data_IF_412703802202
#
_entry.id   IF_412703802202
#
_cell.length_a   1.000
_cell.length_b   1.000
_cell.length_c   1.000
_cell.angle_alpha   90.00
_cell.angle_beta   90.00
_cell.angle_gamma   90.00
#
_symmetry.space_group_name_H-M   'P 1'
#
loop_
_entity.id
_entity.type
_entity.pdbx_description
1 polymer ?
#
# COMPACT_ATOMS: atom_id res chain seq x y z
N UNK A 1 -6.27 -12.97 7.25
CA UNK A 1 -6.44 -12.60 8.91
C UNK A 1 -6.59 -10.90 8.79
N UNK A 2 -5.76 -10.08 8.08
CA UNK A 2 -6.38 -8.90 8.11
C UNK A 2 -7.39 -8.35 7.06
N UNK A 3 -7.68 -8.69 6.19
CA UNK A 3 -9.39 -9.09 5.88
C UNK A 3 -10.48 -9.07 6.57
N UNK A 4 -10.42 -10.18 7.44
CA UNK A 4 -11.58 -10.30 8.54
C UNK A 4 -11.22 -9.67 9.85
N UNK A 5 -10.17 -8.78 10.22
CA UNK A 5 -10.01 -8.19 11.07
C UNK A 5 -10.73 -6.73 10.26
N UNK A 6 -10.31 -6.43 8.99
CA UNK A 6 -10.82 -4.63 8.84
C UNK A 6 -12.53 -5.25 8.77
N UNK A 7 -13.16 -6.22 7.87
CA UNK A 7 -14.36 -6.06 7.53
C UNK A 7 -15.25 -6.06 9.16
N UNK A 8 -14.73 -6.73 10.36
CA UNK A 8 -15.32 -6.76 11.53
C UNK A 8 -15.31 -5.03 12.52
N UNK A 9 -13.84 -4.41 12.20
CA UNK A 9 -13.80 -3.12 12.62
C UNK A 9 -14.45 -2.23 11.99
N UNK A 10 -15.10 -2.18 10.78
CA UNK A 10 -16.01 -1.41 9.97
C UNK A 10 -17.11 -1.64 10.48
N UNK A 11 -17.66 -3.15 10.44
CA UNK A 11 -18.89 -3.31 10.87
C UNK A 11 -19.20 -2.49 12.54
N UNK A 12 -17.90 -2.32 13.39
CA UNK A 12 -18.44 -2.68 14.94
C UNK A 12 -18.93 -1.02 15.25
N UNK A 13 -18.72 -0.21 14.19
CA UNK A 13 -19.63 1.20 14.39
C UNK A 13 -20.11 1.91 13.23
N UNK A 14 -21.22 2.77 13.44
CA UNK A 14 -21.75 3.38 12.42
C UNK A 14 -21.76 4.71 12.76
N UNK A 15 -21.19 5.45 11.48
CA UNK A 15 -21.52 7.31 12.13
C UNK A 15 -22.91 7.74 11.62
N UNK A 16 -23.49 8.61 11.78
CA UNK A 16 -24.55 9.40 11.50
C UNK A 16 -24.41 10.73 12.20
N UNK A 17 -24.24 12.03 10.84
CA UNK A 17 -24.95 13.17 11.17
C UNK A 17 -25.95 13.87 10.79
N UNK A 18 -26.44 14.45 11.42
CA UNK A 18 -27.82 15.63 10.90
C UNK A 18 -27.28 17.18 10.37
N UNK A 19 -26.66 17.77 9.83
CA UNK A 19 -26.88 19.31 9.69
C UNK A 19 -27.57 19.74 9.72
N UNK A 20 -28.09 20.91 10.61
CA UNK A 20 -28.95 21.71 10.78
C UNK A 20 -28.88 23.43 10.53
N UNK A 21 -29.76 24.07 9.45
CA UNK A 21 -29.83 24.99 8.89
C UNK A 21 -31.13 25.43 9.58
N UNK A 22 -30.93 26.97 9.62
CA UNK A 22 -31.84 28.03 9.81
C UNK A 22 -32.73 28.84 8.48
N UNK A 23 -33.42 29.20 7.86
CA UNK A 23 -33.51 30.28 6.79
C UNK A 23 -33.91 31.66 7.38
N UNK A 24 -32.89 32.66 6.94
CA UNK A 24 -32.69 33.72 7.44
C UNK A 24 -33.17 34.73 6.04
N UNK A 25 -34.59 35.41 6.46
CA UNK A 25 -34.43 36.82 5.05
C UNK A 25 -33.47 37.64 5.47
N UNK A 26 -33.02 38.48 4.20
CA UNK A 26 -32.50 39.28 4.25
C UNK A 26 -32.28 40.33 2.96
N UNK A 27 -32.43 41.81 3.07
CA UNK A 27 -32.52 42.89 2.05
C UNK A 27 -31.41 42.65 1.53
N UNK A 28 -31.22 42.44 -0.46
CA UNK A 28 -30.31 42.76 -0.96
C UNK A 28 -30.47 44.02 -2.41
N UNK A 29 -29.91 44.77 -2.74
CA UNK A 29 -29.93 45.47 -3.78
C UNK A 29 -29.59 45.08 -5.52
N UNK A 30 -30.57 44.80 -5.96
CA UNK A 30 -30.29 44.15 -7.52
C UNK A 30 -30.77 45.33 -8.73
N UNK A 31 -29.19 45.78 -9.36
CA UNK A 31 -29.38 46.44 -10.60
C UNK A 31 -30.09 45.46 -11.86
N UNK A 32 -30.82 46.81 -12.54
CA UNK A 32 -31.59 45.94 -14.08
C UNK A 32 -31.37 47.32 -15.10
N UNK A 33 -31.76 46.52 -15.50
CA UNK A 33 -31.44 48.08 -16.88
C UNK A 33 -32.77 47.85 -17.92
N UNK A 34 -33.68 48.67 -17.95
CA UNK A 34 -34.76 48.90 -18.29
C UNK A 34 -34.60 48.77 -19.84
N UNK A 35 -35.44 49.17 -20.99
CA UNK A 35 -36.09 48.51 -22.40
C UNK A 35 -34.94 49.80 -22.83
N UNK A 36 -34.79 51.00 -21.84
CA UNK A 36 -34.48 52.07 -22.41
C UNK A 36 -33.18 52.61 -22.33
N UNK A 37 -32.41 51.57 -21.57
CA UNK A 37 -31.16 51.46 -21.29
C UNK A 37 -30.90 52.52 -20.08
N UNK A 38 -31.85 52.55 -19.16
CA UNK A 38 -31.24 52.98 -17.89
C UNK A 38 -31.03 52.13 -16.58
N UNK A 39 -29.98 52.30 -16.23
CA UNK A 39 -29.64 50.80 -15.00
C UNK A 39 -30.64 52.03 -13.58
N UNK A 40 -31.41 51.00 -13.31
CA UNK A 40 -32.54 50.71 -11.82
C UNK A 40 -31.83 50.13 -11.13
N UNK A 41 -32.10 50.53 -9.57
CA UNK A 41 -31.70 49.70 -8.01
C UNK A 41 -33.06 49.21 -7.94
N UNK A 42 -33.10 48.33 -7.59
CA UNK A 42 -34.61 47.61 -6.22
C UNK A 42 -34.29 46.87 -5.48
N UNK A 43 -34.10 47.25 -4.24
CA UNK A 43 -34.46 46.08 -2.79
C UNK A 43 -34.88 45.06 -3.20
N UNK A 44 -34.89 44.06 -3.07
CA UNK A 44 -34.73 42.45 -2.82
C UNK A 44 -34.97 42.02 -1.66
N UNK A 45 -35.96 41.28 -0.84
CA UNK A 45 -36.01 40.64 -0.13
C UNK A 45 -35.19 38.68 -0.59
N UNK A 46 -34.47 38.46 0.23
CA UNK A 46 -34.23 37.15 -0.22
C UNK A 46 -33.77 36.29 0.97
N UNK A 47 -33.92 34.70 0.77
CA UNK A 47 -33.90 34.19 1.89
C UNK A 47 -32.16 33.49 1.45
N UNK A 48 -31.69 32.98 2.69
CA UNK A 48 -30.37 32.06 2.54
C UNK A 48 -30.53 31.15 3.84
N UNK A 49 -30.27 29.85 3.68
CA UNK A 49 -29.44 28.89 4.57
C UNK A 49 -28.44 29.33 5.18
N UNK A 50 -28.63 29.19 6.39
CA UNK A 50 -27.32 29.44 7.67
C UNK A 50 -27.09 28.48 8.33
N UNK A 51 -26.13 28.03 8.54
CA UNK A 51 -26.02 26.29 9.24
C UNK A 51 -25.77 27.28 10.66
N UNK A 52 -26.33 26.24 11.58
CA UNK A 52 -26.66 26.42 12.54
C UNK A 52 -25.41 25.08 13.67
N UNK A 53 -25.50 24.29 13.32
CA UNK A 53 -24.71 22.75 13.86
C UNK A 53 -25.00 21.61 13.48
N UNK A 54 -24.83 20.57 13.62
CA UNK A 54 -24.84 19.16 13.34
C UNK A 54 -24.82 18.63 14.77
N UNK A 55 -25.95 17.17 14.61
CA UNK A 55 -26.04 16.29 15.42
C UNK A 55 -25.25 14.98 14.92
N UNK A 56 -24.33 14.51 15.41
CA UNK A 56 -23.15 13.59 15.62
C UNK A 56 -23.87 12.50 16.46
N UNK A 57 -24.22 11.41 15.61
CA UNK A 57 -24.43 9.69 16.35
C UNK A 57 -23.74 8.98 15.79
N UNK A 58 -22.75 8.09 17.14
CA UNK A 58 -22.14 6.74 16.79
C UNK A 58 -22.41 5.71 17.88
N UNK A 59 -23.06 4.67 16.78
CA UNK A 59 -23.62 3.43 17.22
C UNK A 59 -22.68 2.21 17.24
N UNK A 60 -22.16 1.55 18.46
CA UNK A 60 -21.80 0.52 19.00
C UNK A 60 -22.40 -0.93 18.36
N UNK A 61 -21.87 -1.49 17.89
CA UNK A 61 -22.12 -2.93 17.16
C UNK A 61 -21.75 -4.30 18.38
N UNK A 62 -21.92 -4.43 19.74
CA UNK A 62 -21.14 -5.06 20.63
C UNK A 62 -20.70 -6.54 20.40
N UNK A 63 -21.53 -6.63 19.30
CA UNK A 63 -20.91 -8.72 19.05
C UNK A 63 -20.19 -8.34 17.54
N UNK A 64 -19.90 -6.87 16.95
CA UNK A 64 -18.61 -7.54 16.11
C UNK A 64 -17.96 -5.96 16.46
N UNK A 65 -17.58 -5.50 17.57
CA UNK A 65 -16.60 -5.09 18.27
C UNK A 65 -15.49 -6.13 18.82
N UNK A 66 -16.42 -6.87 19.66
CA UNK A 66 -15.47 -8.05 20.08
C UNK A 66 -15.03 -9.22 19.37
N UNK A 67 -16.00 -9.73 18.22
CA UNK A 67 -14.71 -10.08 17.14
C UNK A 67 -13.87 -9.41 16.46
N UNK A 68 -13.55 -8.36 16.44
CA UNK A 68 -13.11 -7.54 16.03
C UNK A 68 -11.67 -7.47 16.63
N UNK A 69 -11.93 -7.08 18.12
CA UNK A 69 -10.95 -7.23 19.26
C UNK A 69 -10.71 -8.42 19.05
N UNK A 70 -11.02 -9.90 19.14
CA UNK A 70 -10.71 -11.18 18.98
C UNK A 70 -9.51 -11.71 17.45
N UNK A 71 -10.19 -10.71 16.37
CA UNK A 71 -9.71 -11.12 15.01
C UNK A 71 -8.25 -9.82 14.95
N UNK A 72 -8.26 -8.70 15.66
CA UNK A 72 -7.10 -8.00 15.82
C UNK A 72 -5.93 -8.92 16.75
N UNK A 73 -6.54 -9.06 17.66
CA UNK A 73 -5.46 -10.01 18.62
C UNK A 73 -5.00 -11.14 18.30
N UNK A 74 -5.62 -11.74 17.39
CA UNK A 74 -4.93 -12.93 16.54
C UNK A 74 -3.97 -12.64 15.31
N UNK A 75 -4.94 -11.64 14.54
CA UNK A 75 -3.48 -10.92 13.95
C UNK A 75 -1.72 -10.36 14.42
N UNK A 76 -2.14 -9.83 15.69
CA UNK A 76 -0.76 -8.62 16.17
C UNK A 76 0.17 -10.49 16.46
N UNK A 77 -0.86 -11.51 17.43
CA UNK A 77 -0.15 -11.97 17.99
C UNK A 77 0.75 -13.44 17.78
N UNK A 78 -0.62 -13.54 16.52
CA UNK A 78 0.35 -14.46 15.36
C UNK A 78 2.05 -14.23 14.53
N UNK A 79 2.46 -13.21 14.94
CA UNK A 79 3.87 -12.33 14.31
C UNK A 79 4.29 -11.62 15.13
N UNK A 80 5.07 -11.58 15.72
CA UNK A 80 6.54 -10.32 16.35
C UNK A 80 6.38 -9.61 16.00
N UNK A 81 6.86 -10.24 14.04
CA UNK A 81 7.49 -8.73 13.30
C UNK A 81 6.79 -9.24 11.62
N UNK A 82 6.67 -8.12 10.61
CA UNK A 82 6.44 -8.60 9.69
C UNK A 82 8.08 -8.67 8.53
N UNK A 83 8.30 -10.13 8.84
CA UNK A 83 9.59 -10.65 8.35
C UNK A 83 9.58 -11.47 6.82
N UNK A 84 10.06 -10.02 6.12
CA UNK A 84 9.45 -10.52 4.37
C UNK A 84 11.25 -10.33 4.26
N UNK A 85 12.22 -10.86 5.34
CA UNK A 85 13.69 -10.92 4.48
C UNK A 85 13.56 -12.40 4.15
N UNK A 86 14.12 -12.59 2.76
CA UNK A 86 13.99 -13.51 2.26
C UNK A 86 13.00 -13.89 0.66
N UNK A 87 12.35 -13.06 0.67
CA UNK A 87 10.92 -12.57 -1.01
C UNK A 87 11.94 -12.07 -2.04
N UNK A 88 13.34 -11.07 -1.44
CA UNK A 88 14.00 -10.28 -1.79
C UNK A 88 15.60 -10.58 -1.97
N UNK A 89 16.12 -10.80 -3.33
CA UNK A 89 17.84 -10.67 -2.87
C UNK A 89 19.20 -9.45 -3.52
N UNK A 90 19.08 -8.86 -1.86
CA UNK A 90 20.29 -7.97 -2.53
C UNK A 90 21.38 -7.86 -3.01
N UNK A 91 22.30 -7.67 -4.38
CA UNK A 91 23.38 -7.91 -4.33
C UNK A 91 24.51 -7.08 -2.79
N UNK A 92 25.36 -8.37 -2.69
CA UNK A 92 26.05 -8.52 -1.22
C UNK A 92 27.57 -7.59 -1.82
N UNK A 93 27.55 -7.88 -3.25
CA UNK A 93 28.73 -7.07 -3.81
C UNK A 93 28.65 -6.68 -5.19
N UNK A 94 29.28 -5.58 -5.73
CA UNK A 94 29.57 -5.48 -7.12
C UNK A 94 31.10 -6.15 -7.57
N UNK A 95 30.91 -6.64 -8.62
CA UNK A 95 32.25 -7.11 -9.38
C UNK A 95 33.29 -5.95 -9.89
N UNK A 96 34.46 -5.99 -10.05
CA UNK A 96 35.26 -5.07 -10.69
C UNK A 96 34.84 -4.53 -12.24
N UNK A 97 33.79 -5.05 -13.06
CA UNK A 97 33.52 -4.47 -14.00
C UNK A 97 31.68 -3.94 -13.81
N UNK A 98 31.07 -4.23 -12.38
CA UNK A 98 29.77 -3.78 -12.52
C UNK A 98 31.09 -2.25 -11.35
N UNK A 99 31.76 -2.08 -11.36
CA UNK A 99 32.19 -1.09 -10.29
C UNK A 99 32.76 0.10 -11.11
N UNK A 100 33.45 -0.28 -11.90
CA UNK A 100 33.78 0.62 -13.57
C UNK A 100 32.76 1.27 -14.38
N UNK A 101 31.65 0.11 -14.39
CA UNK A 101 30.54 0.59 -15.07
C UNK A 101 29.88 1.48 -13.99
N UNK A 102 29.67 1.28 -12.95
CA UNK A 102 29.21 2.71 -11.63
C UNK A 102 29.77 3.90 -11.72
N UNK A 103 31.00 3.99 -11.51
CA UNK A 103 31.90 4.88 -11.94
C UNK A 103 32.01 5.73 -12.72
N UNK A 104 32.27 4.95 -13.88
CA UNK A 104 32.17 6.01 -15.33
C UNK A 104 30.77 6.33 -15.43
N UNK A 105 29.47 5.60 -15.06
CA UNK A 105 27.98 6.34 -15.37
C UNK A 105 28.03 7.92 -14.35
N UNK A 106 28.69 7.56 -13.13
CA UNK A 106 28.31 8.44 -12.31
C UNK A 106 29.39 10.14 -12.59
N UNK A 107 30.36 9.34 -13.16
CA UNK A 107 31.04 10.76 -13.57
C UNK A 107 30.94 11.70 -14.64
N UNK A 108 29.62 11.22 -15.26
CA UNK A 108 29.15 11.67 -16.21
C UNK A 108 27.82 13.10 -15.96
N UNK A 109 28.15 12.66 -14.26
CA UNK A 109 27.18 13.73 -13.71
C UNK A 109 27.75 14.77 -13.20
N UNK A 110 28.67 13.90 -12.54
CA UNK A 110 29.72 14.81 -11.25
C UNK A 110 31.25 14.01 -11.86
N UNK A 111 32.25 15.06 -12.38
CA UNK A 111 33.31 14.52 -12.65
C UNK A 111 34.00 14.12 -11.32
N UNK A 112 33.92 14.93 -10.46
CA UNK A 112 34.34 14.78 -9.39
C UNK A 112 33.89 13.38 -8.35
N UNK A 113 33.55 12.57 -9.12
CA UNK A 113 32.17 10.86 -8.10
C UNK A 113 33.63 10.23 -7.99
N UNK A 114 34.25 9.98 -6.69
CA UNK A 114 34.92 8.50 -6.26
C UNK A 114 34.28 7.48 -5.81
N UNK A 115 33.98 6.35 -6.84
CA UNK A 115 33.08 5.33 -6.06
C UNK A 115 33.72 4.93 -4.82
N UNK A 116 32.42 4.78 -4.00
CA UNK A 116 33.16 3.56 -2.35
C UNK A 116 32.34 1.96 -3.20
N UNK A 117 33.18 1.57 -1.90
CA UNK A 117 32.42 0.34 -1.75
C UNK A 117 31.00 0.29 -1.18
N UNK A 118 30.59 0.90 -0.68
CA UNK A 118 29.31 1.30 -0.15
C UNK A 118 28.23 1.75 -1.30
N UNK A 119 28.63 2.64 -2.34
CA UNK A 119 27.95 3.88 -2.95
C UNK A 119 27.74 2.39 -4.31
N UNK A 120 28.78 2.07 -4.32
CA UNK A 120 28.73 0.31 -5.32
C UNK A 120 27.46 -0.88 -5.22
N UNK A 121 27.42 -0.69 -4.20
CA UNK A 121 26.32 -1.30 -3.40
C UNK A 121 24.95 -0.50 -3.55
N UNK A 122 24.40 0.40 -3.05
CA UNK A 122 23.48 1.33 -3.76
C UNK A 122 23.60 1.27 -5.07
N UNK A 123 24.31 1.34 -5.80
CA UNK A 123 23.76 1.35 -7.06
C UNK A 123 23.64 -0.27 -7.57
N UNK A 124 24.08 -0.90 -6.79
CA UNK A 124 23.58 -2.29 -7.55
C UNK A 124 22.40 -3.24 -7.25
N UNK A 125 22.27 -1.90 -6.17
CA UNK A 125 20.51 -2.45 -5.58
C UNK A 125 19.52 -1.07 -5.75
N UNK A 126 19.90 -0.30 -6.44
CA UNK A 126 19.30 0.70 -6.21
C UNK A 126 17.90 0.36 -7.26
N UNK A 127 17.64 -0.93 -7.74
CA UNK A 127 16.52 -1.51 -7.90
C UNK A 127 15.63 -1.49 -6.91
N UNK A 128 15.95 -2.40 -5.69
CA UNK A 128 15.34 -2.46 -4.82
C UNK A 128 14.43 -1.26 -4.31
N UNK A 129 15.48 -0.18 -4.03
CA UNK A 129 14.73 1.01 -3.34
C UNK A 129 13.96 1.64 -3.81
N UNK A 130 13.36 1.91 -5.02
CA UNK A 130 12.25 2.01 -6.06
C UNK A 130 10.79 1.29 -6.26
N UNK A 131 11.31 0.19 -5.73
CA UNK A 131 10.83 -1.52 -6.05
C UNK A 131 9.20 -1.30 -5.20
N UNK A 132 8.17 -1.55 -5.94
CA UNK A 132 6.62 -2.13 -5.02
C UNK A 132 6.81 -3.09 -4.06
N UNK A 133 7.90 -3.27 -3.65
CA UNK A 133 8.23 -4.49 -2.89
C UNK A 133 8.72 -3.56 -1.53
N UNK A 134 10.04 -2.91 -1.84
CA UNK A 134 10.39 -2.04 -0.83
C UNK A 134 9.78 -0.95 -0.19
N UNK A 135 8.63 -0.33 -0.99
CA UNK A 135 7.83 0.48 -0.67
C UNK A 135 6.58 0.46 -0.08
N UNK A 136 5.94 -0.77 -0.13
CA UNK A 136 5.14 -1.78 0.30
C UNK A 136 5.33 -2.09 1.46
N UNK A 137 6.58 -2.70 1.94
CA UNK A 137 7.55 -3.61 2.73
C UNK A 137 7.34 -2.45 4.02
N UNK A 138 8.00 -1.19 3.67
CA UNK A 138 8.84 -0.17 4.95
C UNK A 138 6.89 0.55 5.21
N UNK A 139 6.18 0.48 4.51
CA UNK A 139 4.59 0.89 4.95
C UNK A 139 4.39 -0.41 5.64
N UNK A 140 4.06 -1.42 5.36
CA UNK A 140 3.92 -2.98 5.93
C UNK A 140 4.24 -2.69 7.40
N UNK A 141 5.67 -2.51 8.01
CA UNK A 141 6.51 -2.44 8.85
C UNK A 141 6.31 -1.46 9.47
N UNK A 142 6.08 -0.36 9.06
CA UNK A 142 6.04 1.07 9.53
C UNK A 142 4.74 0.91 10.56
N UNK A 143 3.13 0.46 9.81
CA UNK A 143 1.67 0.29 11.06
C UNK A 143 2.20 -0.61 11.54
N UNK A 144 2.52 -2.08 11.16
CA UNK A 144 2.77 -2.68 12.31
C UNK A 144 2.98 -3.11 13.72
N UNK A 145 3.96 -2.44 14.46
CA UNK A 145 4.09 -1.73 15.51
C UNK A 145 2.87 -0.58 16.29
N UNK A 146 2.13 -0.34 15.20
CA UNK A 146 1.02 0.83 15.50
C UNK A 146 0.00 0.05 15.67
N UNK A 147 -0.35 -1.05 14.56
CA UNK A 147 -1.43 -2.15 15.25
C UNK A 147 -1.29 -2.90 16.57
N UNK A 148 0.11 -3.10 16.67
CA UNK A 148 -0.10 -3.80 18.16
C UNK A 148 -0.42 -2.87 19.39
N UNK A 149 -0.13 -1.33 19.35
CA UNK A 149 -0.71 -0.66 20.35
C UNK A 149 -2.42 -0.16 20.10
N UNK A 150 -3.03 -0.26 18.98
CA UNK A 150 -4.16 -0.14 18.26
C UNK A 150 -5.15 -1.50 18.98
N UNK A 151 -4.58 -2.63 19.14
CA UNK A 151 -4.45 -3.67 19.66
C UNK A 151 -5.11 -3.47 20.70
N UNK A 152 -4.56 -3.02 21.97
CA UNK A 152 -5.00 -2.36 23.19
C UNK A 152 -5.64 -1.13 23.38
N UNK A 153 -5.94 -0.85 22.67
CA UNK A 153 -6.72 0.45 22.54
C UNK A 153 -8.15 -0.30 22.00
N UNK A 154 -8.44 -1.21 21.36
CA UNK A 154 -9.71 -1.65 20.89
C UNK A 154 -9.99 -2.56 21.67
N UNK A 155 -9.12 -3.41 22.32
CA UNK A 155 -9.62 -4.09 23.41
C UNK A 155 -9.99 -3.33 24.46
N UNK A 156 -9.49 -2.38 25.16
CA UNK A 156 -10.03 -1.51 26.08
C UNK A 156 -11.26 -0.58 25.73
N UNK A 157 -11.41 -0.45 24.73
CA UNK A 157 -12.57 0.60 24.00
C UNK A 157 -13.78 -0.76 23.96
N UNK A 158 -13.38 -1.57 23.86
CA UNK A 158 -14.63 -2.48 23.81
C UNK A 158 -15.01 -3.06 25.12
N UNK A 159 -14.03 -3.19 26.19
CA UNK A 159 -14.30 -3.09 27.89
C UNK A 159 -15.43 -2.35 28.63
N UNK A 160 -14.63 -1.18 27.87
CA UNK A 160 -15.44 0.36 28.51
C UNK A 160 -16.71 0.32 27.56
N UNK A 161 -17.03 -0.14 26.43
CA UNK A 161 -18.86 0.02 25.43
C UNK A 161 -19.48 -1.04 26.41
N UNK A 162 -18.72 -2.00 26.43
CA UNK A 162 -18.97 -3.36 27.05
C UNK A 162 -19.53 -3.07 28.29
N UNK A 163 -19.43 -2.24 29.41
CA UNK A 163 -19.60 -2.04 30.75
C UNK A 163 -20.93 -0.95 30.65
N UNK A 164 -20.69 -0.26 29.70
CA UNK A 164 -21.30 0.75 29.79
C UNK A 164 -23.56 0.27 28.75
N UNK A 165 -22.71 -0.69 27.78
CA UNK A 165 -23.96 -1.75 27.47
C UNK A 165 -24.50 -2.26 29.02
N UNK A 166 -23.79 -2.72 29.51
CA UNK A 166 -25.10 -3.64 30.77
C UNK A 166 -25.67 -3.12 31.61
N UNK A 167 -24.99 -1.67 32.41
CA UNK A 167 -25.61 -0.65 32.22
C UNK A 167 -27.05 -0.48 31.87
N UNK A 168 -26.77 -0.34 30.74
CA UNK A 168 -27.91 0.28 29.52
C UNK A 168 -28.95 -0.93 29.47
N UNK A 169 -28.92 -2.12 29.31
CA UNK A 169 -29.47 -3.02 28.73
C UNK A 169 -31.03 -3.32 29.19
N UNK A 170 -31.67 -2.27 29.92
CA UNK A 170 -33.09 -1.83 29.83
C UNK A 170 -33.71 -1.28 28.90
N UNK A 171 -32.89 -1.25 27.93
CA UNK A 171 -33.55 -0.40 26.60
C UNK A 171 -32.64 -0.89 25.60
N UNK A 172 -32.29 -2.31 24.92
CA UNK A 172 -32.78 -2.43 23.59
C UNK A 172 -32.13 -1.98 22.29
N UNK A 173 -31.57 -0.81 22.48
CA UNK A 173 -30.63 -0.48 21.05
C UNK A 173 -28.96 -0.13 21.15
N UNK A 174 -28.65 -0.45 20.65
CA UNK A 174 -26.98 -0.42 20.60
C UNK A 174 -26.49 0.96 21.44
N UNK A 175 -25.62 1.02 21.92
CA UNK A 175 -25.39 2.39 22.58
C UNK A 175 -24.75 3.20 22.02
N UNK A 176 -25.43 4.26 21.73
CA UNK A 176 -25.44 5.82 20.91
C UNK A 176 -24.67 6.73 21.83
N UNK A 177 -23.67 7.11 21.26
CA UNK A 177 -23.30 8.66 21.76
C UNK A 177 -23.51 9.84 20.86
N UNK A 178 -24.02 10.31 21.44
CA UNK A 178 -24.04 11.97 20.80
C UNK A 178 -23.61 13.21 20.90
N UNK A 179 -23.06 14.06 20.04
CA UNK A 179 -22.71 15.00 20.43
C UNK A 179 -23.60 16.46 19.53
N UNK A 180 -23.92 17.64 19.79
CA UNK A 180 -24.11 18.61 19.15
C UNK A 180 -22.99 19.43 18.99
N UNK A 181 -22.81 20.23 17.53
CA UNK A 181 -21.23 20.64 17.46
C UNK A 181 -21.99 21.84 16.57
N UNK A 182 -21.02 23.46 16.56
CA UNK A 182 -20.93 24.28 15.33
C UNK A 182 -19.76 23.21 14.36
N UNK A 183 -20.21 22.21 13.96
CA UNK A 183 -19.22 21.80 12.65
C UNK A 183 -19.68 20.55 12.07
N UNK A 184 -19.52 20.63 11.45
CA UNK A 184 -20.13 19.55 9.97
C UNK A 184 -18.89 17.90 10.35
N UNK A 185 -18.61 18.30 10.99
CA UNK A 185 -17.23 16.82 11.30
C UNK A 185 -17.61 17.02 12.83
N UNK A 186 -17.14 15.83 13.77
CA UNK A 186 -16.59 15.46 14.73
C UNK A 186 -15.83 14.24 15.01
N UNK A 187 -15.24 13.95 15.83
CA UNK A 187 -14.15 12.41 15.92
C UNK A 187 -14.51 11.63 16.61
N UNK A 188 -15.65 11.97 17.33
CA UNK A 188 -16.90 11.06 17.72
C UNK A 188 -16.18 11.06 19.28
N UNK A 189 -16.39 9.56 19.70
CA UNK A 189 -16.50 9.12 21.17
C UNK A 189 -14.49 8.61 21.15
N UNK A 190 -13.75 8.45 22.30
CA UNK A 190 -12.48 7.41 21.83
C UNK A 190 -12.27 6.38 21.73
N UNK A 191 -13.69 5.53 22.06
CA UNK A 191 -13.62 4.08 21.82
C UNK A 191 -13.92 4.30 20.12
N UNK A 192 -14.39 4.79 19.53
CA UNK A 192 -14.81 5.21 17.96
C UNK A 192 -13.24 5.12 17.47
N UNK A 193 -12.68 6.58 17.76
CA UNK A 193 -11.34 6.84 17.00
C UNK A 193 -10.20 5.51 17.28
N UNK A 194 -10.09 4.67 18.29
CA UNK A 194 -9.48 3.53 18.08
C UNK A 194 -9.85 2.32 17.63
N UNK A 195 -11.05 2.10 17.23
CA UNK A 195 -11.31 1.54 16.44
C UNK A 195 -11.47 1.86 14.96
N UNK A 196 -11.11 3.56 14.77
CA UNK A 196 -10.93 3.94 13.05
C UNK A 196 -9.65 3.82 12.85
N UNK A 197 -8.50 4.14 13.83
CA UNK A 197 -7.36 3.64 14.19
C UNK A 197 -6.95 2.69 13.31
N UNK A 198 -7.30 1.75 14.01
CA UNK A 198 -6.73 -0.15 14.01
C UNK A 198 -7.61 -0.27 12.81
N UNK A 199 -8.73 0.22 12.02
CA UNK A 199 -9.22 -0.19 10.68
C UNK A 199 -8.60 0.62 9.51
N UNK A 200 -8.05 1.90 9.78
CA UNK A 200 -6.95 2.22 8.88
C UNK A 200 -5.40 1.67 9.31
N UNK A 201 -4.89 1.22 9.79
CA UNK A 201 -4.02 0.68 9.79
C UNK A 201 -3.71 -1.07 9.41
N UNK A 202 -4.94 -1.79 9.56
CA UNK A 202 -5.05 -2.60 9.02
C UNK A 202 -5.49 -2.78 7.55
N UNK A 203 -6.15 -1.36 6.77
CA UNK A 203 -6.45 -1.42 5.95
C UNK A 203 -4.87 -1.47 4.77
N UNK A 204 -3.67 -0.22 5.64
CA UNK A 204 -2.51 0.22 5.27
C UNK A 204 -1.78 -1.54 4.99
N UNK A 205 -1.89 -2.45 6.28
CA UNK A 205 -1.14 -3.68 6.07
C UNK A 205 -1.66 -4.29 5.02
N UNK A 206 -2.98 -4.64 4.75
CA UNK A 206 -3.53 -5.04 4.05
C UNK A 206 -3.24 -4.99 2.36
N UNK A 207 -3.52 -3.36 2.05
CA UNK A 207 -3.10 -3.43 0.90
C UNK A 207 -1.59 -3.15 0.41
N UNK A 208 -0.95 -2.86 1.40
CA UNK A 208 0.62 -3.39 1.45
C UNK A 208 1.14 -4.67 1.01
N UNK A 209 0.94 -5.87 2.06
CA UNK A 209 0.93 -7.20 1.69
C UNK A 209 0.15 -7.61 0.14
N UNK A 210 -0.79 -7.24 -0.06
CA UNK A 210 -1.69 -7.05 -1.34
C UNK A 210 -0.87 -7.37 -2.55
N UNK A 211 0.04 -5.66 -2.62
CA UNK A 211 0.40 -5.24 -3.50
C UNK A 211 1.71 -6.31 -3.88
N UNK A 212 2.70 -6.60 -2.62
CA UNK A 212 3.31 -7.35 -2.18
C UNK A 212 3.48 -8.70 -2.75
N UNK A 213 2.38 -9.25 -2.14
CA UNK A 213 2.00 -11.17 -2.58
C UNK A 213 1.97 -10.61 -4.80
N UNK A 214 1.16 -9.75 -4.85
CA UNK A 214 0.53 -9.72 -6.39
C UNK A 214 2.00 -9.43 -7.22
N UNK A 215 2.66 -9.18 -6.45
CA UNK A 215 4.11 -8.85 -7.55
C UNK A 215 5.04 -9.65 -7.80
N UNK A 216 5.11 -10.41 -6.17
CA UNK A 216 5.73 -12.10 -6.11
C UNK A 216 5.23 -13.07 -6.97
N UNK A 217 3.88 -12.98 -7.51
CA UNK A 217 3.06 -14.07 -7.41
C UNK A 217 3.06 -13.47 -9.26
N UNK A 218 2.98 -12.42 -9.50
CA UNK A 218 3.10 -12.19 -11.16
C UNK A 218 4.66 -12.50 -11.44
N UNK A 219 5.81 -12.25 -10.88
CA UNK A 219 7.14 -12.58 -10.94
C UNK A 219 7.33 -13.86 -11.17
N UNK A 220 6.84 -15.04 -10.02
CA UNK A 220 7.16 -16.30 -10.66
C UNK A 220 6.63 -17.02 -11.96
N UNK A 221 5.60 -15.90 -12.56
CA UNK A 221 4.98 -16.19 -13.87
C UNK A 221 6.02 -16.06 -15.00
N UNK A 222 6.26 -14.99 -14.73
CA UNK A 222 6.76 -13.95 -15.89
C UNK A 222 8.51 -13.98 -16.10
N UNK A 223 9.38 -14.45 -15.49
CA UNK A 223 10.63 -14.74 -14.95
C UNK A 223 11.16 -15.81 -15.64
N UNK A 224 10.41 -16.89 -15.64
CA UNK A 224 10.17 -18.32 -16.48
C UNK A 224 10.13 -18.15 -17.63
N UNK A 225 8.85 -17.53 -18.17
CA UNK A 225 8.45 -17.11 -19.32
C UNK A 225 9.61 -16.46 -20.81
N UNK A 226 10.18 -15.34 -19.53
CA UNK A 226 11.37 -14.41 -19.91
C UNK A 226 12.41 -15.36 -20.23
N UNK A 227 13.39 -16.31 -19.47
CA UNK A 227 14.05 -16.81 -19.50
C UNK A 227 14.48 -17.94 -20.81
N UNK A 228 12.81 -18.44 -20.95
CA UNK A 228 12.93 -19.18 -22.32
C UNK A 228 12.85 -18.48 -23.87
N UNK A 229 12.24 -17.59 -23.83
CA UNK A 229 12.45 -16.69 -24.84
C UNK A 229 13.45 -16.36 -24.86
N UNK A 230 14.90 -15.95 -24.07
CA UNK A 230 16.33 -15.65 -24.31
C UNK A 230 17.25 -16.86 -24.74
N UNK A 231 16.58 -18.20 -23.67
CA UNK A 231 17.22 -19.14 -24.70
C UNK A 231 17.21 -19.36 -26.17
N UNK A 232 16.01 -19.55 -26.55
CA UNK A 232 15.92 -19.50 -28.29
C UNK A 232 16.73 -18.46 -28.78
N UNK A 233 16.46 -17.27 -28.00
CA UNK A 233 17.52 -16.04 -28.69
C UNK A 233 19.13 -16.86 -28.73
N UNK A 234 19.72 -17.03 -27.71
CA UNK A 234 20.56 -17.47 -27.84
C UNK A 234 20.95 -18.66 -28.60
N UNK A 235 20.15 -19.11 -29.24
CA UNK A 235 20.26 -20.45 -29.92
C UNK A 235 19.51 -20.85 -31.64
N UNK A 236 19.33 -19.50 -31.83
CA UNK A 236 18.66 -18.89 -33.46
C UNK A 236 19.73 -18.21 -34.18
N UNK A 237 20.36 -18.48 -35.52
CA UNK A 237 21.15 -17.77 -36.01
C UNK A 237 20.76 -16.60 -37.17
N UNK A 238 19.00 -16.84 -37.65
CA UNK A 238 19.29 -15.28 -38.09
C UNK A 238 17.26 -14.28 -38.81
N UNK A 239 16.42 -15.68 -38.70
CA UNK A 239 15.15 -14.87 -38.86
C UNK A 239 14.21 -14.98 -36.94
N UNK A 240 13.90 -15.52 -36.05
CA UNK A 240 13.41 -15.73 -35.33
C UNK A 240 13.79 -14.57 -33.89
N UNK A 241 14.92 -13.91 -34.41
CA UNK A 241 15.75 -13.21 -33.68
C UNK A 241 14.75 -11.65 -33.66
N UNK A 242 14.19 -11.00 -34.23
CA UNK A 242 13.46 -9.74 -34.19
C UNK A 242 12.53 -10.15 -33.71
N UNK A 243 11.03 -11.03 -33.86
CA UNK A 243 9.84 -11.41 -32.98
C UNK A 243 10.42 -11.58 -31.35
N UNK A 244 11.45 -12.58 -31.55
CA UNK A 244 11.84 -12.80 -30.01
C UNK A 244 12.35 -11.68 -29.41
N UNK A 245 13.23 -11.01 -29.94
CA UNK A 245 13.22 -9.45 -29.12
C UNK A 245 12.24 -9.02 -28.83
N UNK A 246 11.10 -8.46 -30.00
CA UNK A 246 10.19 -7.76 -29.09
C UNK A 246 9.17 -8.08 -28.29
N UNK A 247 9.14 -9.78 -28.32
CA UNK A 247 8.04 -10.51 -27.15
C UNK A 247 8.81 -10.39 -25.83
N UNK A 248 9.98 -10.76 -26.28
CA UNK A 248 11.28 -10.10 -24.99
C UNK A 248 11.06 -8.91 -24.26
N UNK A 249 11.15 -7.82 -25.08
CA UNK A 249 10.84 -6.64 -24.63
C UNK A 249 9.70 -5.95 -24.22
N UNK A 250 8.13 -6.42 -24.29
CA UNK A 250 7.32 -6.42 -24.40
C UNK A 250 7.12 -7.00 -22.64
N UNK A 251 7.20 -8.52 -22.62
CA UNK A 251 7.02 -9.15 -21.11
C UNK A 251 8.31 -8.53 -19.93
N UNK A 252 9.23 -7.70 -21.03
CA UNK A 252 10.69 -7.14 -19.79
C UNK A 252 9.85 -5.82 -19.44
N UNK A 253 9.39 -5.14 -20.42
CA UNK A 253 8.49 -4.01 -19.81
C UNK A 253 7.45 -4.49 -18.55
N UNK A 254 6.50 -5.53 -18.82
CA UNK A 254 5.43 -5.44 -18.01
C UNK A 254 5.85 -5.69 -16.42
N UNK A 255 7.22 -6.87 -16.47
CA UNK A 255 7.74 -7.02 -14.99
C UNK A 255 8.17 -6.20 -14.51
N UNK A 256 8.87 -4.95 -15.11
CA UNK A 256 9.25 -3.83 -14.54
C UNK A 256 7.89 -3.21 -14.24
N UNK A 257 6.65 -2.38 -14.93
CA UNK A 257 5.89 -1.87 -15.03
C UNK A 257 5.53 -2.16 -13.68
N UNK A 258 5.66 -4.01 -13.36
CA UNK A 258 5.10 -4.41 -11.55
C UNK A 258 5.89 -4.87 -10.76
N UNK A 259 7.08 -4.00 -11.20
CA UNK A 259 7.99 -3.79 -9.77
C UNK A 259 8.22 -2.54 -9.40
N UNK A 260 7.94 -1.72 -10.01
CA UNK A 260 7.82 -0.51 -10.21
C UNK A 260 6.49 0.70 -10.03
N UNK A 261 6.30 1.48 -8.74
CA UNK A 261 4.67 1.91 -8.47
C UNK A 261 5.07 3.17 -9.47
N UNK A 262 4.23 3.79 -11.00
CA UNK A 262 4.53 4.94 -11.49
C UNK A 262 4.95 4.67 -12.71
N UNK A 263 5.97 3.48 -12.64
CA UNK A 263 6.59 3.11 -14.29
C UNK A 263 8.09 4.21 -14.24
N UNK A 264 8.39 3.87 -15.36
CA UNK A 264 9.70 4.80 -15.71
C UNK A 264 9.21 4.94 -17.34
N UNK A 265 9.18 6.65 -18.03
CA UNK A 265 9.54 6.12 -19.16
C UNK A 265 10.42 5.95 -20.06
N UNK A 266 10.44 4.64 -20.45
CA UNK A 266 11.27 4.31 -20.93
C UNK A 266 11.71 4.29 -23.05
N UNK A 267 10.63 4.95 -22.86
CA UNK A 267 10.22 5.33 -24.13
C UNK A 267 11.49 6.07 -25.04
N UNK A 268 12.55 6.86 -24.46
CA UNK A 268 13.61 7.19 -24.33
C UNK A 268 15.24 6.38 -24.32
N UNK A 269 14.80 5.36 -23.76
CA UNK A 269 16.18 4.50 -23.78
C UNK A 269 16.53 3.53 -25.24
N UNK A 270 17.14 4.39 -25.80
CA UNK A 270 17.41 3.31 -26.80
C UNK A 270 18.36 1.89 -26.40
N UNK A 271 19.06 2.14 -25.23
CA UNK A 271 19.58 0.70 -24.31
C UNK A 271 18.83 0.14 -23.63
N UNK A 272 17.49 -0.03 -23.98
CA UNK A 272 16.62 -0.91 -22.73
C UNK A 272 17.00 -2.45 -22.76
N UNK A 273 17.48 -2.95 -23.82
CA UNK A 273 18.01 -4.23 -23.06
C UNK A 273 18.89 -4.05 -22.32
N UNK A 274 20.10 -3.38 -22.54
CA UNK A 274 21.16 -3.65 -21.76
C UNK A 274 20.90 -3.43 -20.38
N UNK A 275 19.82 -2.28 -19.73
CA UNK A 275 19.73 -1.79 -18.88
C UNK A 275 18.67 -3.27 -18.01
N UNK A 276 17.73 -3.89 -19.11
CA UNK A 276 17.11 -5.16 -18.84
C UNK A 276 18.18 -6.65 -18.31
N UNK A 277 18.89 -5.73 -19.24
CA UNK A 277 20.51 -7.49 -18.50
C UNK A 277 20.78 -7.19 -17.71
N UNK A 278 20.86 -6.25 -16.78
CA UNK A 278 21.84 -5.39 -15.86
C UNK A 278 20.40 -5.73 -14.52
N UNK A 279 19.29 -5.92 -14.89
CA UNK A 279 18.22 -5.75 -14.02
C UNK A 279 17.47 -7.35 -13.56
N UNK A 280 17.82 -8.41 -14.51
CA UNK A 280 17.22 -9.78 -14.82
C UNK A 280 18.58 -10.53 -14.42
N UNK A 281 19.47 -10.01 -14.61
CA UNK A 281 20.67 -10.81 -13.80
C UNK A 281 21.33 -11.81 -15.08
N UNK A 282 21.20 -11.43 -16.27
CA UNK A 282 21.30 -12.67 -17.11
C UNK A 282 22.74 -12.53 -17.79
N UNK A 283 22.83 -11.69 -17.67
CA UNK A 283 24.30 -11.15 -18.68
C UNK A 283 25.34 -10.40 -17.33
N UNK A 284 25.61 -11.71 -16.56
CA UNK A 284 27.51 -11.48 -15.54
C UNK A 284 27.48 -10.70 -14.27
N UNK A 285 26.43 -9.34 -14.72
CA UNK A 285 26.47 -8.59 -13.46
C UNK A 285 25.30 -8.88 -12.71
N UNK A 286 25.58 -9.33 -11.77
CA UNK A 286 24.49 -9.76 -10.86
C UNK A 286 23.75 -8.50 -9.87
N UNK A 287 22.39 -9.33 -10.53
CA UNK A 287 21.22 -8.74 -10.03
C UNK A 287 19.76 -9.47 -9.98
N UNK A 288 19.23 -10.23 -8.94
CA UNK A 288 18.68 -11.13 -8.54
C UNK A 288 17.80 -11.89 -10.12
N UNK A 289 17.70 -13.12 -10.55
CA UNK A 289 16.77 -13.54 -9.91
C UNK A 289 18.00 -14.79 -9.89
N UNK A 290 18.18 -16.20 -8.89
CA UNK A 290 18.69 -17.64 -9.28
C UNK A 290 17.21 -18.00 -9.41
N UNK A 291 16.90 -18.52 -10.90
CA UNK A 291 16.43 -20.03 -10.73
C UNK A 291 17.13 -21.08 -9.90
N UNK A 292 16.26 -20.88 -8.93
CA UNK A 292 17.11 -22.29 -8.22
C UNK A 292 16.71 -22.68 -6.85
N UNK A 293 15.77 -21.84 -6.09
CA UNK A 293 15.51 -22.01 -4.48
C UNK A 293 13.99 -22.16 -4.18
N UNK A 294 13.59 -23.15 -4.97
CA UNK A 294 12.67 -23.85 -3.85
C UNK A 294 12.13 -24.74 -5.26
N UNK A 295 13.30 -25.45 -5.41
CA UNK A 295 12.80 -26.94 -6.35
C UNK A 295 14.29 -27.82 -5.29
N UNK A 296 14.23 -27.79 -4.06
CA UNK A 296 14.80 -28.75 -3.39
C UNK A 296 14.95 -28.89 -1.97
N UNK A 297 14.14 -28.41 -1.37
CA UNK A 297 13.81 -28.32 0.22
C UNK A 297 12.60 -29.19 0.58
N UNK A 298 12.06 -30.27 -0.33
CA UNK A 298 11.78 -31.27 0.25
C UNK A 298 11.77 -32.82 -0.69
N UNK A 299 13.27 -33.07 -0.88
CA UNK A 299 13.29 -34.23 -1.63
C UNK A 299 14.42 -34.64 -0.52
N UNK A 300 14.52 -34.78 1.04
CA UNK A 300 16.19 -34.76 1.73
C UNK A 300 15.07 -35.20 2.94
N UNK A 301 14.01 -34.56 3.44
CA UNK A 301 13.45 -34.84 4.53
C UNK A 301 12.99 -36.80 4.60
N UNK A 302 13.35 -37.41 3.77
CA UNK A 302 12.50 -38.60 3.39
C UNK A 302 13.43 -40.08 3.12
N UNK A 303 15.17 -39.38 3.37
CA UNK A 303 15.82 -40.51 2.78
C UNK A 303 17.03 -40.76 3.90
N UNK A 304 17.27 -40.28 5.07
CA UNK A 304 18.08 -40.28 5.96
C UNK A 304 17.76 -40.70 7.54
N UNK A 305 16.80 -41.87 7.37
CA UNK A 305 16.22 -42.75 8.36
C UNK A 305 15.83 -44.26 7.64
N UNK A 306 17.05 -44.53 7.23
CA UNK A 306 17.21 -46.05 7.06
C UNK A 306 19.08 -46.35 6.75
N UNK A 307 19.39 -46.92 8.36
CA UNK A 307 20.43 -47.43 8.11
C UNK A 307 21.70 -47.50 9.38
N UNK A 308 21.82 -48.08 10.16
CA UNK A 308 22.96 -48.24 11.42
C UNK A 308 22.78 -46.96 12.35
N UNK A 309 22.59 -47.20 13.90
CA UNK A 309 22.76 -48.41 14.12
C UNK A 309 21.34 -48.83 15.00
#
# INVERSE_FOLDING_TARGET
>A
LSNRANNLLDSSWKERHSDNYRTETYTDTESYTDSNGNSQTRTVTKTRQVYDDTDHYFYYYDTNGKNASNALDILVNSHDTINLSGAVLLASKTNKEGMEAAEKSRKKLDEDFELTHHDAGRIANTWYVGSTFRLNETRACSVFPILTDDNSLVKRATLTVGASINDRRKGGRGDKFYYNTGSHSHPGPIEYQSFDGALTNTGILEESLSKIFSTIAYNDGAIPRLKSKLDVLRGSENIEVDVATEEIMDLSKEIYAKNFQGGFDVSGFRKLPIFLWSLLGLGGIGVGIPAGIIIDRKKDSNRSRRRYY
#
